data_IF_835682021222
#
_entry.id   IF_835682021222
#
_cell.length_a   1.000
_cell.length_b   1.000
_cell.length_c   1.000
_cell.angle_alpha   90.00
_cell.angle_beta   90.00
_cell.angle_gamma   90.00
#
_symmetry.space_group_name_H-M   'P 1'
#
loop_
_entity.id
_entity.type
_entity.pdbx_description
1 polymer ?
#
# COMPACT_ATOMS: atom_id res chain seq x y z
N UNK A 1 6.03 19.23 41.89
CA UNK A 1 7.14 19.05 40.33
C UNK A 1 7.19 18.06 39.63
N UNK A 2 6.87 16.73 40.40
CA UNK A 2 7.09 15.11 39.65
C UNK A 2 5.62 15.35 38.80
N UNK A 3 4.89 15.48 38.72
CA UNK A 3 3.94 15.62 38.15
C UNK A 3 4.29 16.30 36.68
N UNK A 4 4.64 17.36 36.66
CA UNK A 4 5.22 18.23 35.21
C UNK A 4 6.14 17.85 34.73
N UNK A 5 7.20 17.20 35.36
CA UNK A 5 7.75 16.25 34.72
C UNK A 5 7.54 14.83 33.66
N UNK A 6 6.36 13.84 34.67
CA UNK A 6 6.09 13.10 34.48
C UNK A 6 5.19 13.18 32.63
N UNK A 7 5.04 14.46 33.01
CA UNK A 7 4.12 15.13 31.76
C UNK A 7 4.69 15.55 30.47
N UNK A 8 5.50 15.71 30.75
CA UNK A 8 7.07 16.52 29.97
C UNK A 8 7.67 15.23 29.20
N UNK A 9 7.80 14.38 29.79
CA UNK A 9 8.44 12.47 29.84
C UNK A 9 7.71 12.18 28.58
N UNK A 10 6.10 12.25 29.34
CA UNK A 10 4.52 11.61 28.37
C UNK A 10 4.82 12.65 26.93
N UNK A 11 5.31 13.67 27.16
CA UNK A 11 5.00 14.44 26.06
C UNK A 11 6.18 14.31 24.80
N UNK A 12 6.83 14.60 25.40
CA UNK A 12 8.65 13.74 24.59
C UNK A 12 8.42 12.46 24.03
N UNK A 13 7.65 11.30 24.74
CA UNK A 13 7.83 10.33 24.16
C UNK A 13 6.58 10.21 23.27
N UNK A 14 5.55 10.77 22.99
CA UNK A 14 4.82 10.91 21.75
C UNK A 14 4.88 11.68 20.65
N UNK A 15 6.02 12.71 21.12
CA UNK A 15 7.08 13.90 20.15
C UNK A 15 7.55 12.70 19.59
N UNK A 16 8.42 11.71 20.25
CA UNK A 16 9.64 10.98 19.64
C UNK A 16 8.72 9.51 18.65
N UNK A 17 7.71 9.52 19.10
CA UNK A 17 7.24 8.45 18.26
C UNK A 17 5.60 8.94 17.25
N UNK A 18 5.85 10.61 17.31
CA UNK A 18 4.96 11.06 16.31
C UNK A 18 4.81 10.34 15.04
N UNK A 19 5.85 10.69 14.24
CA UNK A 19 6.06 9.64 13.11
C UNK A 19 4.80 8.60 12.74
N UNK A 20 5.18 7.33 13.42
CA UNK A 20 5.10 5.71 13.85
C UNK A 20 2.76 5.84 14.63
N UNK A 21 2.87 7.43 15.82
CA UNK A 21 1.68 7.44 15.91
C UNK A 21 0.79 8.01 14.34
N UNK A 22 1.36 8.84 13.94
CA UNK A 22 0.75 9.48 12.52
C UNK A 22 0.18 8.76 11.76
N UNK A 23 1.44 7.39 11.38
CA UNK A 23 1.49 6.70 10.58
C UNK A 23 -0.04 5.69 10.87
N UNK A 24 0.22 5.20 12.23
CA UNK A 24 -0.85 4.16 12.89
C UNK A 24 -2.58 5.33 12.86
N UNK A 25 -2.59 6.66 13.19
CA UNK A 25 -3.54 7.35 12.74
C UNK A 25 -4.18 7.07 11.36
N UNK A 26 -3.45 7.33 10.10
CA UNK A 26 -3.58 7.32 9.10
C UNK A 26 -4.34 6.10 8.65
N UNK A 27 -3.79 4.71 8.73
CA UNK A 27 -4.17 3.62 8.65
C UNK A 27 -5.44 3.31 9.42
N UNK A 28 -5.58 3.76 10.71
CA UNK A 28 -7.20 4.13 11.39
C UNK A 28 -8.42 4.50 10.66
N UNK A 29 -7.80 5.61 10.27
CA UNK A 29 -8.68 6.73 9.12
C UNK A 29 -9.22 5.61 7.81
N UNK A 30 -8.21 4.82 7.49
CA UNK A 30 -8.27 3.81 6.06
C UNK A 30 -9.28 3.50 6.87
N UNK A 31 -8.82 2.15 7.68
CA UNK A 31 -9.27 1.20 8.29
C UNK A 31 -11.28 1.42 8.49
N UNK A 32 -11.27 2.66 9.26
CA UNK A 32 -12.28 3.14 9.53
C UNK A 32 -13.64 3.79 8.25
N UNK A 33 -12.98 4.34 7.74
CA UNK A 33 -13.43 4.27 5.68
C UNK A 33 -13.37 2.96 5.30
N UNK A 34 -13.71 2.20 5.01
CA UNK A 34 -13.48 0.84 4.99
C UNK A 34 -14.75 0.60 5.37
N UNK A 35 -14.72 0.42 7.18
CA UNK A 35 -15.40 -0.26 7.97
C UNK A 35 -16.96 0.43 7.66
N UNK A 36 -16.59 2.17 7.42
CA UNK A 36 -18.02 2.94 6.77
C UNK A 36 -18.77 2.71 6.04
N UNK A 37 -18.17 2.26 5.04
CA UNK A 37 -18.77 1.95 3.38
C UNK A 37 -19.42 0.51 3.61
N UNK A 38 -18.68 -0.22 4.14
CA UNK A 38 -19.11 -1.88 4.55
C UNK A 38 -20.50 -1.47 5.42
N UNK A 39 -20.52 -0.98 6.35
CA UNK A 39 -21.45 -0.75 7.23
C UNK A 39 -22.81 -0.01 6.75
N UNK A 40 -22.68 0.87 5.89
CA UNK A 40 -23.23 1.30 4.76
C UNK A 40 -23.80 0.50 3.76
N UNK A 41 -23.27 -0.63 3.35
CA UNK A 41 -23.69 -1.91 2.35
C UNK A 41 -24.09 -2.81 2.87
N UNK A 42 -24.15 -2.68 4.35
CA UNK A 42 -24.60 -3.69 5.34
C UNK A 42 -25.85 -3.26 5.69
N UNK A 43 -26.30 -2.17 5.59
CA UNK A 43 -27.47 -1.37 6.39
C UNK A 43 -28.51 -1.18 5.24
N UNK A 44 -28.08 -0.58 3.96
CA UNK A 44 -28.93 0.51 2.64
C UNK A 44 -28.53 -0.17 1.85
N UNK A 45 -27.67 -1.20 1.24
CA UNK A 45 -27.74 -2.11 0.04
C UNK A 45 -26.48 -1.53 -0.57
N UNK A 46 -26.28 -2.01 -1.73
CA UNK A 46 -24.66 -1.79 -2.72
C UNK A 46 -25.13 -0.18 -3.35
N UNK A 47 -26.19 -0.73 -3.83
CA UNK A 47 -26.17 1.13 -4.65
C UNK A 47 -26.07 2.25 -3.88
N UNK A 48 -26.71 1.87 -2.14
CA UNK A 48 -26.87 3.46 -1.76
C UNK A 48 -25.54 3.37 -1.32
N UNK A 49 -24.07 2.39 -0.83
CA UNK A 49 -22.73 2.51 -0.76
C UNK A 49 -21.79 3.04 -1.70
N UNK A 50 -22.38 2.99 -2.91
CA UNK A 50 -21.55 3.32 -3.91
C UNK A 50 -22.13 4.77 -4.40
N UNK A 51 -23.22 5.17 -4.10
CA UNK A 51 -23.82 6.37 -4.31
C UNK A 51 -23.33 7.80 -3.32
N UNK A 52 -23.06 6.75 -2.08
CA UNK A 52 -22.57 8.06 -0.80
C UNK A 52 -21.29 7.41 -0.47
N UNK A 53 -20.74 6.60 -1.13
CA UNK A 53 -19.13 6.32 -0.85
C UNK A 53 -18.25 7.26 -0.73
N UNK A 54 -18.56 8.44 -0.72
CA UNK A 54 -17.52 9.61 -0.80
C UNK A 54 -16.46 9.58 0.71
N UNK A 55 -15.90 9.68 1.19
CA UNK A 55 -15.10 10.07 1.99
C UNK A 55 -15.95 11.41 3.30
N UNK A 56 -16.19 12.26 2.99
CA UNK A 56 -17.01 12.98 3.81
C UNK A 56 -18.45 12.29 4.35
N UNK A 57 -19.15 11.72 2.93
CA UNK A 57 -20.45 10.96 3.34
C UNK A 57 -20.45 9.83 4.01
N UNK A 58 -19.18 8.89 3.82
CA UNK A 58 -19.14 7.75 4.73
C UNK A 58 -18.51 7.80 6.45
N UNK A 59 -17.86 9.34 6.22
CA UNK A 59 -17.94 9.65 7.76
C UNK A 59 -19.26 10.33 8.67
N UNK A 60 -20.02 10.98 7.80
CA UNK A 60 -21.14 11.39 8.61
C UNK A 60 -22.18 10.48 9.18
N UNK A 61 -22.36 9.26 7.58
CA UNK A 61 -23.12 8.80 8.05
C UNK A 61 -22.76 7.68 9.03
N UNK A 62 -21.09 7.01 9.68
CA UNK A 62 -20.75 6.58 10.32
C UNK A 62 -21.33 7.46 11.95
N UNK A 63 -20.76 8.57 11.46
CA UNK A 63 -21.33 9.05 12.86
C UNK A 63 -22.70 9.56 13.59
N UNK A 64 -24.13 9.02 11.90
CA UNK A 64 -25.44 8.97 12.67
C UNK A 64 -25.53 7.47 12.77
N UNK A 65 -24.82 6.64 12.73
CA UNK A 65 -24.97 5.08 12.55
C UNK A 65 -24.33 4.93 14.59
N UNK A 66 -23.10 5.55 14.88
CA UNK A 66 -22.91 5.61 15.94
C UNK A 66 -24.02 6.15 17.14
N UNK A 67 -24.58 7.55 16.88
CA UNK A 67 -25.34 8.64 17.46
C UNK A 67 -27.16 7.81 17.77
N UNK A 68 -27.41 7.37 16.22
CA UNK A 68 -28.48 6.10 16.64
C UNK A 68 -28.47 5.23 17.62
N UNK A 69 -26.98 4.54 17.56
CA UNK A 69 -26.44 3.43 18.32
C UNK A 69 -26.74 3.32 19.74
N UNK A 70 -26.02 4.57 20.19
CA UNK A 70 -25.99 4.98 21.15
C UNK A 70 -27.17 5.45 22.09
N UNK A 71 -28.50 6.71 20.69
CA UNK A 71 -29.75 6.73 21.18
C UNK A 71 -30.39 5.59 21.52
N UNK A 72 -30.16 4.71 20.45
CA UNK A 72 -31.06 3.11 20.81
C UNK A 72 -30.60 1.90 21.73
N UNK A 73 -29.58 2.07 22.78
CA UNK A 73 -28.61 1.28 23.51
C UNK A 73 -29.27 -0.02 23.67
N UNK A 74 -31.33 0.24 24.17
CA UNK A 74 -31.95 -0.87 24.79
C UNK A 74 -32.52 -1.70 23.61
N UNK A 75 -32.88 -1.19 22.66
CA UNK A 75 -33.61 -1.68 21.77
C UNK A 75 -32.63 -2.04 20.48
N UNK A 76 -31.14 -2.07 20.90
CA UNK A 76 -31.01 -2.90 19.87
C UNK A 76 -30.99 -4.57 19.45
N UNK A 77 -31.80 -4.52 18.12
CA UNK A 77 -32.24 -6.06 18.08
C UNK A 77 -30.45 -7.04 17.23
N UNK A 78 -30.79 -8.24 17.56
CA UNK A 78 -28.75 -9.10 17.48
C UNK A 78 -28.72 -9.00 16.04
N UNK A 79 -29.70 -8.46 15.11
CA UNK A 79 -29.38 -8.33 13.59
C UNK A 79 -28.53 -7.08 13.15
N UNK A 80 -29.02 -6.09 14.45
CA UNK A 80 -27.92 -4.82 14.20
C UNK A 80 -26.50 -5.60 14.57
N UNK A 81 -26.55 -5.71 15.44
CA UNK A 81 -24.72 -6.18 16.29
C UNK A 81 -24.02 -6.93 15.43
N UNK A 82 -24.68 -8.18 14.62
CA UNK A 82 -24.42 -8.41 13.87
C UNK A 82 -23.91 -7.55 12.52
N UNK A 83 -24.70 -7.49 11.94
CA UNK A 83 -24.16 -5.96 10.99
C UNK A 83 -23.06 -5.36 10.99
N UNK A 84 -22.77 -4.55 12.79
CA UNK A 84 -22.03 -3.61 13.24
C UNK A 84 -20.10 -4.56 13.74
N UNK A 85 -20.21 -6.49 13.95
CA UNK A 85 -19.38 -6.89 13.73
C UNK A 85 -18.81 -7.30 12.47
N UNK A 86 -19.80 -7.36 11.52
CA UNK A 86 -19.15 -7.90 10.07
C UNK A 86 -18.58 -6.87 9.45
N UNK A 87 -19.21 -5.62 9.68
CA UNK A 87 -18.72 -4.31 9.10
C UNK A 87 -17.10 -4.22 10.09
N UNK A 88 -17.09 -4.59 11.19
CA UNK A 88 -15.72 -4.19 11.39
C UNK A 88 -14.66 -4.88 10.97
N UNK A 89 -15.07 -6.42 10.94
CA UNK A 89 -14.36 -7.80 10.69
C UNK A 89 -13.96 -8.15 8.86
N UNK A 90 -14.92 -7.47 8.06
CA UNK A 90 -15.25 -7.52 6.92
C UNK A 90 -13.76 -6.86 6.41
N UNK A 91 -13.48 -5.59 6.49
CA UNK A 91 -12.28 -4.77 6.13
C UNK A 91 -11.07 -5.52 6.41
N UNK A 92 -10.73 -6.16 8.01
CA UNK A 92 -10.12 -6.99 8.01
C UNK A 92 -9.55 -8.15 7.17
N UNK A 93 -10.59 -9.02 7.17
CA UNK A 93 -10.46 -10.29 6.09
C UNK A 93 -10.37 -10.24 4.80
N UNK A 94 -10.59 -8.54 4.72
CA UNK A 94 -10.38 -8.11 3.04
C UNK A 94 -9.04 -7.55 3.09
N UNK A 95 -7.79 -7.35 4.07
CA UNK A 95 -7.16 -6.84 4.12
C UNK A 95 -5.66 -8.10 4.31
N UNK A 96 -6.52 -9.30 5.14
CA UNK A 96 -5.97 -10.36 5.35
C UNK A 96 -5.67 -11.06 3.61
N UNK A 97 -6.82 -11.29 3.25
CA UNK A 97 -6.94 -11.90 1.71
C UNK A 97 -5.61 -11.08 1.09
N UNK A 98 -5.96 -10.01 1.11
CA UNK A 98 -4.84 -9.01 0.48
C UNK A 98 -4.03 -9.38 0.50
N UNK A 99 -3.64 -9.58 1.69
CA UNK A 99 -1.92 -9.44 2.14
C UNK A 99 -1.13 -12.02 1.75
N UNK A 100 -2.55 -12.44 2.28
CA UNK A 100 -2.13 -13.55 1.91
C UNK A 100 -1.99 -14.10 0.39
N UNK A 101 -3.07 -13.63 -0.42
CA UNK A 101 -3.06 -13.70 -2.26
C UNK A 101 -1.58 -13.68 -2.81
N UNK A 102 -0.82 -13.74 -3.32
CA UNK A 102 0.12 -13.34 -4.66
C UNK A 102 -0.71 -12.78 -5.50
N UNK A 103 -1.44 -11.62 -5.05
CA UNK A 103 -2.03 -10.62 -5.73
C UNK A 103 -1.29 -10.00 -7.58
N UNK A 104 0.01 -10.21 -7.44
CA UNK A 104 1.06 -9.32 -7.98
C UNK A 104 0.56 -10.46 -9.29
N UNK A 105 0.89 -11.27 -9.17
CA UNK A 105 0.36 -12.76 -10.98
C UNK A 105 -0.70 -12.58 -10.81
N UNK A 106 -1.97 -12.44 -10.34
CA UNK A 106 -3.45 -12.20 -10.54
C UNK A 106 -3.38 -10.79 -11.61
N UNK A 107 -3.26 -10.07 -10.82
CA UNK A 107 -3.64 -8.55 -11.48
C UNK A 107 -2.81 -8.20 -12.68
N UNK A 108 -1.49 -8.76 -12.68
CA UNK A 108 -1.05 -8.93 -14.06
C UNK A 108 -1.04 -9.45 -15.26
N UNK A 109 -2.22 -10.38 -14.65
CA UNK A 109 -2.81 -11.55 -16.14
C UNK A 109 -3.79 -10.54 -16.50
N UNK A 110 -4.77 -10.29 -15.50
CA UNK A 110 -5.70 -9.15 -15.52
C UNK A 110 -5.86 -7.95 -16.17
N UNK A 111 -4.76 -7.01 -15.67
CA UNK A 111 -4.57 -5.95 -16.65
C UNK A 111 -3.75 -6.17 -17.65
N UNK A 112 -3.19 -7.51 -18.20
CA UNK A 112 -2.39 -7.79 -19.36
C UNK A 112 -3.74 -8.13 -20.46
N UNK A 113 -4.72 -8.92 -19.94
CA UNK A 113 -6.21 -9.41 -20.56
C UNK A 113 -6.48 -7.95 -20.79
N UNK A 114 -7.31 -6.88 -20.40
CA UNK A 114 -7.46 -5.40 -20.41
C UNK A 114 -6.96 -4.45 -21.17
N UNK A 115 -5.68 -4.65 -20.98
CA UNK A 115 -4.44 -4.20 -22.17
C UNK A 115 -4.42 -4.95 -23.93
N UNK A 116 -4.63 -6.00 -23.92
CA UNK A 116 -4.83 -7.03 -25.13
C UNK A 116 -6.42 -6.42 -25.64
N UNK A 117 -7.29 -6.39 -24.84
CA UNK A 117 -8.61 -5.91 -25.52
C UNK A 117 -8.51 -4.31 -25.65
N UNK A 118 -8.57 -3.56 -24.75
CA UNK A 118 -7.76 -2.13 -25.53
C UNK A 118 -7.19 -1.73 -26.92
N UNK A 119 -6.21 -2.35 -26.73
CA UNK A 119 -5.11 -2.51 -28.01
C UNK A 119 -6.11 -3.15 -29.33
N UNK A 120 -6.50 -4.24 -29.31
CA UNK A 120 -7.40 -4.98 -29.98
C UNK A 120 -8.44 -4.52 -30.83
N UNK A 121 -8.80 -3.65 -29.94
CA UNK A 121 -10.51 -3.43 -29.89
C UNK A 121 -10.05 -1.76 -30.73
N UNK A 122 -8.76 -0.73 -30.47
CA UNK A 122 -8.71 0.24 -31.50
C UNK A 122 -7.89 -0.16 -32.41
N UNK A 123 -7.09 -1.22 -33.12
CA UNK A 123 -7.14 -1.72 -34.33
C UNK A 123 -8.25 -2.06 -35.30
N UNK A 124 -9.21 -2.59 -34.79
CA UNK A 124 -10.83 -2.88 -35.24
C UNK A 124 -11.74 -1.70 -35.73
N UNK A 125 -11.07 -0.35 -35.35
CA UNK A 125 -12.23 1.04 -35.92
C UNK A 125 -11.48 1.93 -36.98
N UNK A 126 -10.42 1.50 -37.79
CA UNK A 126 -9.76 2.33 -38.57
C UNK A 126 -10.36 1.46 -40.54
N UNK A 127 -10.59 2.13 -41.30
CA UNK A 127 -10.74 1.82 -42.67
C UNK A 127 -12.12 0.77 -43.06
N UNK A 128 -13.37 1.35 -43.34
CA UNK A 128 -14.31 0.74 -44.49
C UNK A 128 -14.70 1.59 -44.76
N UNK A 129 -14.26 2.75 -45.51
CA UNK A 129 -14.78 3.77 -46.51
C UNK A 129 -13.70 3.75 -47.36
N UNK A 130 -13.39 3.09 -48.30
CA UNK A 130 -13.71 3.19 -50.08
C UNK A 130 -13.92 2.25 -50.96
N UNK A 131 -14.72 2.76 -51.71
CA UNK A 131 -15.09 1.57 -53.26
C UNK A 131 -14.22 1.98 -54.08
N UNK A 132 -13.73 0.95 -54.61
CA UNK A 132 -13.62 0.15 -56.18
C UNK A 132 -12.33 0.88 -56.82
N UNK A 133 -11.44 0.32 -57.49
CA UNK A 133 -11.44 -0.73 -58.49
C UNK A 133 -9.71 -0.98 -59.15
N UNK A 134 -9.76 -1.94 -59.36
CA UNK A 134 -8.39 -2.64 -60.60
C UNK A 134 -7.14 -1.95 -60.53
N UNK A 135 -6.10 -2.78 -60.57
CA UNK A 135 -4.75 -2.56 -61.05
C UNK A 135 -4.05 -3.70 -60.96
N UNK A 136 -2.93 -4.13 -61.72
CA UNK A 136 -2.17 -5.01 -62.06
C UNK A 136 -0.45 -4.93 -61.37
N UNK A 137 -0.15 -5.52 -60.76
CA UNK A 137 1.25 -5.61 -61.16
C UNK A 137 1.92 -6.52 -59.91
N UNK A 138 2.85 -7.95 -60.54
CA UNK A 138 3.67 -8.71 -60.43
C UNK A 138 4.82 -8.51 -59.80
N UNK A 139 5.25 -9.50 -58.65
CA UNK A 139 6.49 -10.06 -58.26
C UNK A 139 7.69 -8.91 -57.51
N UNK A 140 7.97 -8.97 -56.47
CA UNK A 140 9.40 -9.83 -56.17
C UNK A 140 9.60 -10.11 -54.75
N UNK A 141 10.16 -11.58 -54.70
CA UNK A 141 10.77 -11.93 -53.35
C UNK A 141 11.86 -11.65 -52.46
N UNK A 142 11.65 -11.63 -51.52
CA UNK A 142 12.71 -11.12 -50.61
C UNK A 142 12.89 -11.62 -49.18
N UNK A 143 13.72 -13.24 -48.85
CA UNK A 143 14.07 -13.65 -47.53
C UNK A 143 14.20 -12.49 -46.52
N UNK A 144 14.05 -12.58 -45.12
CA UNK A 144 15.23 -13.05 -44.30
C UNK A 144 14.24 -13.35 -42.72
N UNK A 145 14.96 -14.72 -42.46
CA UNK A 145 14.85 -14.88 -41.16
C UNK A 145 15.42 -13.80 -40.13
N UNK A 146 14.61 -13.83 -38.91
CA UNK A 146 15.22 -13.40 -37.82
C UNK A 146 14.66 -14.64 -36.80
N UNK A 147 15.83 -15.17 -36.16
CA UNK A 147 15.68 -16.01 -34.79
C UNK A 147 15.59 -14.71 -33.71
N UNK A 148 15.06 -15.45 -33.04
CA UNK A 148 14.53 -14.48 -31.50
C UNK A 148 14.73 -15.13 -30.43
N UNK A 149 16.25 -15.49 -29.89
CA UNK A 149 17.09 -15.96 -28.71
C UNK A 149 16.30 -14.68 -27.69
N UNK A 150 15.72 -15.68 -26.79
CA UNK A 150 15.03 -14.63 -25.42
C UNK A 150 16.45 -14.99 -23.94
N UNK A 151 17.09 -13.56 -24.74
CA UNK A 151 17.98 -13.63 -23.83
C UNK A 151 17.51 -12.51 -22.38
N UNK A 152 16.64 -13.92 -21.15
CA UNK A 152 16.06 -13.36 -20.16
C UNK A 152 17.05 -13.86 -19.23
N UNK A 153 18.78 -13.76 -18.92
CA UNK A 153 19.35 -13.93 -17.63
C UNK A 153 20.47 -13.30 -17.22
N UNK A 154 19.81 -11.34 -18.17
CA UNK A 154 21.17 -10.46 -17.77
C UNK A 154 20.49 -9.80 -16.86
N UNK A 155 19.52 -9.81 -16.29
CA UNK A 155 19.11 -8.43 -15.26
C UNK A 155 18.91 -8.66 -13.81
N UNK A 156 18.87 -10.22 -13.79
CA UNK A 156 18.69 -10.19 -12.40
C UNK A 156 20.20 -10.48 -11.61
N UNK A 157 21.40 -10.90 -12.33
CA UNK A 157 22.98 -10.58 -11.46
C UNK A 157 23.22 -9.10 -11.53
N UNK A 158 22.91 -8.04 -12.28
CA UNK A 158 23.05 -6.56 -11.62
C UNK A 158 22.45 -6.60 -10.61
N UNK A 159 21.28 -6.94 -10.12
CA UNK A 159 20.20 -6.47 -9.33
C UNK A 159 20.93 -7.10 -8.15
N UNK A 160 21.49 -8.24 -8.34
CA UNK A 160 22.02 -9.14 -7.31
C UNK A 160 23.01 -8.79 -6.66
N UNK A 161 24.33 -8.23 -7.60
CA UNK A 161 26.01 -7.66 -7.33
C UNK A 161 25.12 -6.27 -6.33
N UNK A 162 24.15 -5.79 -6.94
CA UNK A 162 23.96 -4.36 -6.38
C UNK A 162 22.85 -4.65 -4.61
N UNK A 163 22.52 -5.64 -4.22
CA UNK A 163 22.13 -6.02 -3.22
C UNK A 163 22.90 -6.56 -2.29
N UNK A 164 24.26 -6.51 -2.70
CA UNK A 164 25.62 -7.19 -2.21
C UNK A 164 26.30 -6.29 -1.77
N UNK A 165 26.28 -5.04 -2.70
CA UNK A 165 26.81 -4.02 -2.21
C UNK A 165 26.41 -3.13 -1.45
N UNK A 166 25.38 -2.93 -1.47
CA UNK A 166 24.47 -2.19 -0.44
C UNK A 166 24.49 -2.54 0.72
N UNK A 167 24.47 -4.34 1.22
CA UNK A 167 24.79 -5.24 2.37
C UNK A 167 26.29 -4.77 2.69
N UNK A 168 27.40 -4.90 1.75
CA UNK A 168 28.60 -4.42 2.28
C UNK A 168 28.74 -3.18 2.67
N UNK A 169 28.43 -1.80 2.37
CA UNK A 169 28.06 -0.71 2.43
C UNK A 169 27.67 -0.40 3.93
N UNK A 170 26.11 -1.59 4.28
CA UNK A 170 25.86 -1.31 5.81
C UNK A 170 26.46 -1.90 6.79
N UNK A 171 26.98 -3.22 6.72
CA UNK A 171 27.96 -3.42 7.51
C UNK A 171 29.50 -2.44 7.69
N UNK A 172 29.91 -1.87 6.91
CA UNK A 172 31.18 -0.84 6.93
C UNK A 172 30.50 0.67 7.85
N UNK A 173 29.07 0.63 7.81
CA UNK A 173 28.70 1.92 8.38
C UNK A 173 28.34 1.24 9.61
N UNK A 174 28.07 0.06 9.74
CA UNK A 174 27.27 -0.02 11.39
C UNK A 174 29.06 -0.41 12.16
N UNK A 175 29.88 -0.86 11.56
CA UNK A 175 30.90 -1.05 11.94
C UNK A 175 31.66 0.33 12.37
N UNK A 176 31.56 1.09 11.89
CA UNK A 176 32.38 2.59 12.10
C UNK A 176 31.68 3.16 13.00
N UNK A 177 29.88 3.04 13.25
CA UNK A 177 29.43 4.00 14.25
C UNK A 177 29.54 2.87 14.93
N UNK A 178 29.96 1.46 15.64
CA UNK A 178 30.21 1.03 16.67
C UNK A 178 31.46 1.04 17.36
N UNK A 179 32.52 1.25 16.20
CA UNK A 179 33.77 1.49 17.00
C UNK A 179 33.87 3.27 16.98
N UNK A 180 33.01 4.12 16.43
CA UNK A 180 32.84 5.51 16.85
C UNK A 180 32.21 5.85 18.66
N UNK A 181 31.47 4.38 18.73
CA UNK A 181 30.60 4.53 20.01
C UNK A 181 31.45 4.11 21.00
N UNK A 182 32.36 3.26 20.75
CA UNK A 182 33.21 2.63 21.86
C UNK A 182 34.34 3.66 22.22
N UNK A 183 34.95 4.15 21.36
CA UNK A 183 36.23 5.27 21.24
C UNK A 183 35.53 6.45 22.37
N UNK A 184 34.43 6.79 21.89
CA UNK A 184 33.99 7.60 22.88
C UNK A 184 33.48 7.34 24.10
N UNK A 185 32.84 6.13 24.27
CA UNK A 185 32.37 5.74 25.52
C UNK A 185 33.65 5.93 26.31
N UNK A 186 35.08 4.82 25.93
CA UNK A 186 36.42 4.71 26.35
C UNK A 186 36.58 6.42 26.64
N UNK A 187 36.97 6.93 26.14
CA UNK A 187 37.01 8.89 26.72
C UNK A 187 36.47 9.11 27.55
N UNK A 188 34.82 9.09 27.70
CA UNK A 188 34.37 9.62 28.54
C UNK A 188 34.54 8.82 29.86
N UNK A 189 34.51 7.27 30.44
CA UNK A 189 35.13 6.69 31.15
C UNK A 189 36.58 6.38 31.45
N UNK A 190 37.73 6.53 30.63
CA UNK A 190 38.88 6.74 30.76
C UNK A 190 39.71 8.02 30.73
N UNK A 191 39.40 8.90 29.61
CA UNK A 191 40.04 10.79 28.97
C UNK A 191 40.24 11.18 30.15
N UNK A 192 39.68 11.00 31.82
CA UNK A 192 39.26 12.07 33.10
C UNK A 192 40.51 11.85 33.93
N UNK A 193 41.52 10.90 33.41
CA UNK A 193 42.92 10.96 34.79
C UNK A 193 43.94 11.12 34.20
N UNK A 194 44.44 12.59 33.47
CA UNK A 194 45.88 13.37 33.61
C UNK A 194 45.51 14.80 34.52
N UNK A 195 44.58 15.29 35.17
CA UNK A 195 45.36 16.65 35.52
C UNK A 195 46.49 15.67 37.24
N UNK A 196 47.36 15.69 36.83
CA UNK A 196 48.11 15.86 37.91
C UNK A 196 48.35 16.97 38.91
N UNK A 197 48.65 16.95 39.97
CA UNK A 197 48.55 17.74 41.29
C UNK A 197 49.14 19.59 40.81
#
# INVERSE_FOLDING_TARGET
MISLFYRLRLLSYILGNLKDIVVKLFLLIIYLYASSVTFMFLSNGFWYAVEFGSFKNAFNHLFEYCKWYYDNKDDLSYGVYFRILVAFLAPHFLYRLLLSTGWKSFLKERIMQILRFMIKGKRGSKASYSSKANGSSYNYSSENSYSSSSHYGYNDERHAQERRKVAMIRQLLVKDIEETIDKRLNDIFFGGRSKSH
#
